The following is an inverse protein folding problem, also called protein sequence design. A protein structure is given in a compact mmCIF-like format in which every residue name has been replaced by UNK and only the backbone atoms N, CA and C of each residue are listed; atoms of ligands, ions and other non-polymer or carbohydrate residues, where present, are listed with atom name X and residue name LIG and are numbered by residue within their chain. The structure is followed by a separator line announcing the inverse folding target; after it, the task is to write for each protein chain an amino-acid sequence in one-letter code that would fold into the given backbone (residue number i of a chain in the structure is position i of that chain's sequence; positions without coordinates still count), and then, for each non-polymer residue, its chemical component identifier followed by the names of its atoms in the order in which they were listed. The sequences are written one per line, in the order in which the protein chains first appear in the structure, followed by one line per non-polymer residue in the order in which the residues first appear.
data_IF_311790183712
#
_entry.id   IF_311790183712
#
_cell.length_a   1.000
_cell.length_b   1.000
_cell.length_c   1.000
_cell.angle_alpha   90.00
_cell.angle_beta   90.00
_cell.angle_gamma   90.00
#
_symmetry.space_group_name_H-M   'P 1'
#
loop_
_entity.id
_entity.type
_entity.pdbx_description
1 polymer ?
#
# COMPACT_ATOMS: atom_id res chain seq x y z
N UNK A 1 4.41 -28.33 -5.79
CA UNK A 1 4.81 -27.38 -4.85
C UNK A 1 4.11 -26.26 -3.86
N UNK A 2 4.24 -26.50 -2.82
CA UNK A 2 3.45 -26.11 -1.75
C UNK A 2 3.72 -24.51 -2.06
N UNK A 3 2.60 -23.68 -2.95
CA UNK A 3 2.35 -22.46 -2.95
C UNK A 3 2.20 -21.89 -1.53
N UNK A 4 3.38 -20.91 -0.99
CA UNK A 4 2.59 -19.95 0.60
C UNK A 4 1.86 -18.87 0.33
N UNK A 5 0.55 -19.10 1.15
CA UNK A 5 -0.65 -18.23 1.12
C UNK A 5 -0.07 -17.01 1.48
N UNK A 6 -0.01 -15.70 0.76
CA UNK A 6 0.05 -14.79 1.30
C UNK A 6 -0.83 -13.92 2.01
N UNK A 7 -2.11 -14.06 1.52
CA UNK A 7 -3.51 -13.36 1.66
C UNK A 7 -4.61 -14.38 1.67
N UNK A 8 -5.15 -14.47 2.82
CA UNK A 8 -6.58 -16.00 3.08
C UNK A 8 -7.42 -14.65 3.79
N UNK A 9 -8.25 -14.67 3.01
CA UNK A 9 -9.79 -14.45 3.14
C UNK A 9 -10.54 -15.08 3.57
N UNK A 10 -11.78 -14.92 4.30
CA UNK A 10 -12.38 -16.69 4.48
C UNK A 10 -13.56 -15.62 5.21
N UNK A 11 -14.78 -15.47 3.95
CA UNK A 11 -16.29 -15.10 4.83
C UNK A 11 -16.46 -13.76 5.08
N UNK A 12 -15.66 -13.23 4.64
CA UNK A 12 -15.47 -11.80 5.06
C UNK A 12 -16.93 -10.69 5.04
N UNK A 13 -17.19 -10.28 5.96
CA UNK A 13 -18.71 -9.70 5.58
C UNK A 13 -18.14 -8.33 6.84
N UNK A 14 -18.42 -7.12 5.80
CA UNK A 14 -18.61 -5.81 7.05
C UNK A 14 -19.65 -5.04 6.05
N UNK A 15 -20.55 -4.69 7.22
CA UNK A 15 -21.91 -3.78 7.48
C UNK A 15 -21.39 -2.32 7.83
N UNK A 16 -22.35 -1.32 7.73
CA UNK A 16 -22.08 -0.22 8.13
C UNK A 16 -23.87 0.01 8.25
N UNK A 17 -24.34 0.36 9.64
CA UNK A 17 -25.72 0.67 9.91
C UNK A 17 -26.60 -0.19 9.00
N UNK A 18 -26.36 -1.42 8.79
CA UNK A 18 -27.01 -2.47 8.09
C UNK A 18 -27.41 -2.61 6.76
N UNK A 19 -26.85 -2.25 6.12
CA UNK A 19 -26.04 -1.74 5.07
C UNK A 19 -24.49 -2.49 5.11
N UNK A 20 -24.97 -3.93 3.78
CA UNK A 20 -23.71 -4.73 3.67
C UNK A 20 -22.79 -3.88 2.46
N UNK A 21 -21.30 -3.45 2.86
CA UNK A 21 -20.31 -3.41 1.84
C UNK A 21 -19.34 -4.72 1.68
N UNK A 22 -19.32 -5.21 2.37
CA UNK A 22 -18.89 -6.62 2.12
C UNK A 22 -19.73 -7.70 2.78
N UNK A 23 -20.37 -8.68 1.79
CA UNK A 23 -20.66 -9.95 1.81
C UNK A 23 -20.23 -11.11 1.42
N UNK A 24 -20.28 -12.09 2.64
CA UNK A 24 -18.93 -13.22 2.16
C UNK A 24 -17.63 -13.35 1.22
N UNK A 25 -17.19 -12.65 1.22
CA UNK A 25 -15.88 -12.34 0.72
C UNK A 25 -14.92 -13.73 1.14
N UNK A 26 -14.48 -13.92 -0.44
CA UNK A 26 -13.88 -15.45 0.05
C UNK A 26 -12.68 -15.35 -0.86
N UNK A 27 -11.11 -15.52 -0.53
CA UNK A 27 -9.99 -15.39 -1.34
C UNK A 27 -8.63 -15.82 -0.82
N UNK A 28 -7.78 -16.46 -1.88
CA UNK A 28 -6.53 -16.26 -1.39
C UNK A 28 -5.83 -15.67 -2.66
N UNK A 29 -4.37 -15.62 -1.75
CA UNK A 29 -3.40 -14.92 -2.94
C UNK A 29 -2.07 -15.74 -2.29
N UNK A 30 -1.40 -15.93 -3.62
CA UNK A 30 -0.23 -16.36 -3.45
C UNK A 30 1.28 -15.70 -3.32
N UNK A 31 2.35 -16.29 -2.53
CA UNK A 31 3.49 -15.57 -2.49
C UNK A 31 4.10 -15.34 -3.97
N UNK A 32 4.53 -14.12 -4.62
CA UNK A 32 4.77 -13.91 -5.60
C UNK A 32 3.96 -13.56 -6.81
N UNK A 33 2.72 -13.85 -6.24
CA UNK A 33 1.53 -13.46 -7.20
C UNK A 33 1.42 -11.41 -7.82
N UNK A 34 0.83 -11.06 -8.48
CA UNK A 34 -0.17 -9.62 -8.53
C UNK A 34 -1.19 -10.04 -8.86
N UNK A 35 -2.20 -9.71 -7.84
CA UNK A 35 -3.40 -9.76 -7.21
C UNK A 35 -4.04 -8.53 -7.38
N UNK A 36 -4.88 -8.24 -8.67
CA UNK A 36 -6.32 -7.70 -8.86
C UNK A 36 -7.67 -7.54 -8.25
N UNK A 37 -8.13 -7.22 -7.40
CA UNK A 37 -9.32 -6.62 -6.78
C UNK A 37 -10.41 -5.79 -7.74
N UNK A 38 -11.07 -6.26 -8.41
CA UNK A 38 -11.45 -5.18 -9.39
C UNK A 38 -13.25 -5.70 -9.15
N UNK A 39 -14.20 -4.50 -9.96
CA UNK A 39 -15.13 -4.45 -9.53
C UNK A 39 -15.90 -2.77 -9.30
N UNK A 40 -17.46 -2.57 -9.57
CA UNK A 40 -17.93 -1.44 -9.65
C UNK A 40 -17.50 -0.69 -8.55
N UNK A 41 -17.82 1.00 -8.64
CA UNK A 41 -17.83 1.62 -7.64
C UNK A 41 -19.05 1.15 -6.40
N UNK A 42 -18.69 0.66 -4.92
CA UNK A 42 -19.59 0.21 -3.82
C UNK A 42 -18.88 -1.18 -3.93
N UNK A 43 -19.00 -1.77 -4.59
CA UNK A 43 -18.72 -3.37 -4.53
C UNK A 43 -17.87 -3.63 -3.01
N UNK A 44 -16.96 -3.14 -2.63
CA UNK A 44 -16.46 -3.49 -1.17
C UNK A 44 -14.70 -3.64 -1.32
N UNK A 45 -14.63 -2.83 -2.52
CA UNK A 45 -13.05 -3.27 -3.05
C UNK A 45 -12.30 -2.36 -1.66
N UNK A 46 -12.37 -0.91 -1.65
CA UNK A 46 -11.55 -0.34 -0.27
C UNK A 46 -12.31 -0.78 1.18
N UNK A 47 -13.42 -1.21 1.16
CA UNK A 47 -13.81 -1.75 2.42
C UNK A 47 -12.21 -3.13 3.01
N UNK A 48 -12.74 -3.89 1.76
CA UNK A 48 -11.66 -4.88 1.55
C UNK A 48 -10.16 -4.61 2.14
N UNK A 49 -9.45 -3.71 1.39
CA UNK A 49 -8.22 -3.67 1.64
C UNK A 49 -8.26 -3.01 2.58
N UNK A 50 -8.94 -1.91 3.58
CA UNK A 50 -8.64 -1.47 4.48
C UNK A 50 -8.97 -2.55 5.54
N UNK A 51 -9.82 -3.19 5.25
CA UNK A 51 -9.83 -4.90 6.99
C UNK A 51 -8.39 -5.25 6.39
N UNK A 52 -7.93 -5.66 5.76
CA UNK A 52 -6.39 -6.25 4.83
C UNK A 52 -5.04 -5.63 5.88
N UNK A 53 -5.16 -4.00 5.85
CA UNK A 53 -4.18 -2.90 6.35
C UNK A 53 -4.71 -2.79 7.30
N UNK A 54 -5.39 -3.58 8.48
CA UNK A 54 -5.73 -3.34 9.56
C UNK A 54 -6.43 -2.18 10.26
N UNK A 55 -6.90 -1.01 9.12
CA UNK A 55 -7.96 0.13 9.16
C UNK A 55 -9.11 -0.34 9.40
N UNK A 56 -9.87 -0.94 9.51
CA UNK A 56 -11.06 -1.69 9.74
C UNK A 56 -10.98 -3.12 10.26
N UNK A 57 -11.85 -3.15 11.27
CA UNK A 57 -12.69 -4.47 11.58
C UNK A 57 -13.59 -4.87 10.76
N UNK A 58 -13.71 -6.25 10.71
CA UNK A 58 -15.10 -6.81 9.68
C UNK A 58 -15.99 -6.90 10.69
N UNK A 59 -17.17 -7.04 10.69
CA UNK A 59 -18.22 -7.24 11.06
C UNK A 59 -18.54 -8.97 11.14
N UNK A 60 -18.11 -9.85 10.71
CA UNK A 60 -17.69 -11.22 11.00
C UNK A 60 -16.44 -11.96 9.39
N UNK A 61 -16.66 -13.20 9.18
CA UNK A 61 -15.36 -13.77 8.88
C UNK A 61 -13.93 -13.47 9.14
N UNK A 62 -12.94 -14.08 8.44
CA UNK A 62 -11.73 -13.40 8.94
C UNK A 62 -10.71 -13.02 8.36
N UNK A 63 -9.47 -12.38 8.02
CA UNK A 63 -8.44 -12.15 6.65
C UNK A 63 -7.35 -12.08 7.65
N UNK A 64 -6.03 -12.95 6.90
CA UNK A 64 -4.75 -13.07 7.54
C UNK A 64 -3.65 -12.21 6.44
N UNK A 65 -2.95 -12.49 6.91
CA UNK A 65 -1.98 -11.95 5.88
C UNK A 65 -0.48 -12.42 6.60
N UNK A 66 0.04 -13.07 5.12
CA UNK A 66 1.56 -13.76 5.81
C UNK A 66 1.06 -15.07 7.28
N UNK A 67 -0.10 -15.23 7.14
CA UNK A 67 -0.20 -16.33 8.29
C UNK A 67 -1.09 -15.37 9.69
N UNK A 68 -0.46 -14.06 9.79
CA UNK A 68 -1.27 -13.25 10.13
C UNK A 68 -2.48 -12.56 10.82
N UNK A 69 -3.57 -12.69 11.61
CA UNK A 69 -5.00 -12.07 11.44
C UNK A 69 -4.44 -10.76 12.03
N UNK A 70 -5.83 -10.38 11.04
CA UNK A 70 -5.38 -8.54 10.71
C UNK A 70 -6.05 -7.96 11.80
N UNK A 71 -6.49 -8.17 12.53
CA UNK A 71 -7.71 -7.91 13.97
C UNK A 71 -6.91 -8.35 15.37
N UNK A 72 -6.51 -9.04 15.54
CA UNK A 72 -5.22 -9.82 16.78
C UNK A 72 -4.20 -9.36 16.56
N UNK A 73 -3.30 -9.58 15.38
CA UNK A 73 -2.06 -9.02 15.63
C UNK A 73 -2.02 -7.75 14.46
N UNK A 74 -2.71 -7.17 14.26
CA UNK A 74 -2.66 -6.25 13.31
C UNK A 74 -1.23 -5.38 13.86
N UNK A 75 -0.72 -5.22 15.18
CA UNK A 75 0.85 -4.53 14.81
C UNK A 75 1.65 -4.75 14.19
N UNK A 76 1.53 -6.47 14.38
CA UNK A 76 2.75 -7.19 13.80
C UNK A 76 2.09 -7.32 11.67
N UNK A 77 1.40 -7.36 11.69
CA UNK A 77 0.67 -7.65 10.19
C UNK A 77 1.02 -6.00 9.95
N UNK A 78 0.96 -4.83 10.23
CA UNK A 78 1.47 -3.57 9.71
C UNK A 78 2.88 -3.23 9.35
N UNK A 79 3.92 -4.33 10.13
CA UNK A 79 5.25 -4.32 9.73
C UNK A 79 5.58 -5.11 9.32
N UNK A 80 4.27 -6.02 7.81
CA UNK A 80 4.95 -6.63 6.56
C UNK A 80 4.32 -6.04 5.57
N UNK A 81 3.73 -4.85 5.30
CA UNK A 81 3.29 -4.47 4.15
C UNK A 81 3.61 -3.17 4.13
N UNK A 82 3.27 -2.29 2.80
CA UNK A 82 3.68 -1.37 2.44
C UNK A 82 2.26 -1.02 1.88
N UNK A 83 1.69 0.33 1.87
CA UNK A 83 0.20 1.02 1.55
C UNK A 83 0.80 2.19 0.35
N UNK A 84 0.10 1.93 -0.63
CA UNK A 84 -0.31 3.55 -1.53
C UNK A 84 -1.41 3.74 -1.43
N UNK A 85 -2.43 4.83 -0.63
CA UNK A 85 -3.16 4.72 -0.68
C UNK A 85 -3.51 5.85 -2.19
N UNK A 86 -5.22 5.60 -2.56
CA UNK A 86 -5.54 6.42 -3.68
C UNK A 86 -5.40 7.93 -3.89
N UNK A 87 -5.50 8.78 -2.48
CA UNK A 87 -5.13 10.10 -2.15
C UNK A 87 -3.88 10.08 -1.83
N UNK A 88 -3.33 10.84 -2.66
CA UNK A 88 -1.62 11.25 -2.54
C UNK A 88 -1.48 12.41 -0.83
N UNK A 89 -0.67 11.54 -0.17
CA UNK A 89 0.03 11.73 0.88
C UNK A 89 1.06 12.42 0.84
N UNK A 90 1.19 13.29 -0.23
CA UNK A 90 3.08 14.10 -0.34
C UNK A 90 2.53 15.21 0.05
N UNK A 91 3.23 15.97 0.97
CA UNK A 91 3.64 17.24 1.40
C UNK A 91 4.00 17.94 0.17
N UNK A 92 3.58 19.02 -0.57
CA UNK A 92 3.83 19.88 -1.64
C UNK A 92 5.25 20.65 -1.29
N UNK A 93 5.78 20.78 0.04
CA UNK A 93 7.15 22.03 0.24
C UNK A 93 7.75 21.03 0.56
N UNK A 94 8.04 19.51 0.73
CA UNK A 94 8.51 18.95 0.99
C UNK A 94 9.42 18.47 -0.25
N UNK A 95 10.67 18.14 -0.04
CA UNK A 95 11.68 17.29 -1.71
C UNK A 95 11.31 15.66 -1.70
N UNK A 96 11.20 15.01 -2.93
CA UNK A 96 11.44 13.88 -2.67
C UNK A 96 12.38 13.12 -1.31
N UNK A 97 13.32 13.22 -1.70
CA UNK A 97 13.99 13.20 -0.65
C UNK A 97 13.64 13.41 0.99
N UNK A 98 13.54 14.39 1.08
CA UNK A 98 13.10 14.83 2.68
C UNK A 98 11.71 13.86 2.83
N UNK A 99 10.40 13.75 2.09
CA UNK A 99 9.79 12.70 2.20
C UNK A 99 10.12 11.39 2.49
N UNK A 100 10.81 10.75 2.07
CA UNK A 100 11.60 9.28 2.28
C UNK A 100 12.34 9.20 3.24
N UNK A 101 13.05 10.68 3.85
CA UNK A 101 14.01 10.38 5.11
C UNK A 101 12.71 10.99 6.15
N UNK A 102 11.91 11.66 6.21
CA UNK A 102 10.33 11.70 7.10
C UNK A 102 9.63 10.37 7.48
N UNK A 103 9.61 9.53 6.13
CA UNK A 103 9.29 8.26 6.64
C UNK A 103 10.02 7.58 7.34
N UNK A 104 11.29 7.41 6.97
CA UNK A 104 12.57 6.40 7.30
C UNK A 104 12.65 6.62 8.80
N UNK A 105 12.57 8.09 9.51
CA UNK A 105 12.82 8.27 10.71
C UNK A 105 11.15 7.52 11.18
N UNK A 106 10.23 7.59 10.43
CA UNK A 106 9.15 7.11 11.37
C UNK A 106 8.66 5.37 11.10
N UNK A 107 9.62 5.17 10.26
CA UNK A 107 9.43 4.15 10.52
C UNK A 107 11.08 3.43 11.34
N UNK A 108 11.65 4.18 12.32
CA UNK A 108 12.92 3.74 12.89
C UNK A 108 14.27 3.17 11.90
N UNK A 109 14.14 3.64 10.88
CA UNK A 109 15.17 3.16 10.20
C UNK A 109 16.43 4.31 11.03
N UNK A 110 18.02 3.37 11.10
CA UNK A 110 19.04 4.24 11.01
C UNK A 110 19.26 5.23 9.49
N UNK A 111 20.36 6.35 10.28
CA UNK A 111 20.11 7.26 9.29
C UNK A 111 20.81 6.21 8.37
N UNK A 112 21.83 5.95 7.95
CA UNK A 112 22.61 4.92 7.12
C UNK A 112 21.77 4.65 6.57
N UNK A 113 21.18 3.35 6.97
CA UNK A 113 20.03 2.26 6.24
C UNK A 113 18.91 2.69 5.66
N UNK A 114 18.29 3.90 6.11
CA UNK A 114 17.53 5.01 5.23
C UNK A 114 18.49 5.69 4.42
N UNK A 115 19.66 6.00 4.38
CA UNK A 115 20.38 7.00 3.22
C UNK A 115 20.44 5.81 2.47
N UNK A 116 20.63 4.50 2.33
CA UNK A 116 21.41 3.78 1.69
C UNK A 116 19.69 3.39 1.01
N UNK A 117 18.60 2.69 1.24
CA UNK A 117 17.52 2.66 1.36
C UNK A 117 16.87 3.59 -0.01
N UNK A 118 17.08 4.91 0.48
CA UNK A 118 16.49 5.96 0.08
C UNK A 118 16.66 6.35 -1.62
N UNK A 119 18.40 5.86 -1.81
CA UNK A 119 19.24 6.43 -2.85
C UNK A 119 18.97 5.19 -3.96
N UNK A 120 18.59 3.73 -3.31
CA UNK A 120 18.01 2.44 -4.28
C UNK A 120 16.54 3.02 -4.86
N UNK A 121 15.64 3.44 -3.96
CA UNK A 121 13.85 4.00 -3.96
C UNK A 121 14.03 4.45 -5.20
N UNK A 122 14.77 5.86 -5.43
CA UNK A 122 14.91 7.14 -5.99
C UNK A 122 15.12 6.50 -7.45
N UNK A 123 16.24 6.05 -7.72
CA UNK A 123 16.95 5.24 -8.70
C UNK A 123 15.95 4.21 -9.12
N UNK A 124 15.07 3.22 -8.60
CA UNK A 124 14.41 2.59 -8.81
C UNK A 124 12.74 2.88 -9.52
N UNK A 125 12.09 3.99 -9.01
CA UNK A 125 11.43 4.91 -9.46
C UNK A 125 11.32 6.37 -10.46
N UNK A 126 13.26 6.38 -11.16
CA UNK A 126 13.38 7.36 -12.08
C UNK A 126 13.31 8.50 -11.41
N UNK A 127 13.71 8.63 -10.46
CA UNK A 127 13.12 10.40 -9.62
C UNK A 127 14.41 10.81 -9.08
N UNK A 128 16.01 10.18 -9.15
CA UNK A 128 17.40 10.77 -8.48
C UNK A 128 17.57 12.30 -8.95
N UNK A 129 17.49 12.44 -10.32
CA UNK A 129 17.96 13.99 -10.83
C UNK A 129 16.52 15.09 -10.07
N UNK A 130 15.61 14.36 -9.46
CA UNK A 130 14.31 15.27 -8.87
C UNK A 130 14.42 15.56 -7.48
N UNK A 131 14.81 14.56 -6.91
CA UNK A 131 14.75 13.68 -5.57
C UNK A 131 15.07 15.33 -4.77
N UNK A 132 15.52 16.07 -5.08
CA UNK A 132 15.76 17.48 -4.16
C UNK A 132 15.31 18.66 -4.39
N UNK A 133 13.96 18.77 -4.91
CA UNK A 133 13.21 19.72 -5.83
C UNK A 133 12.28 19.24 -4.81
N UNK A 134 11.56 20.57 -4.51
CA UNK A 134 10.14 20.58 -4.00
C UNK A 134 8.97 19.84 -4.84
N UNK A 135 7.93 18.65 -4.00
CA UNK A 135 7.38 18.16 -4.65
C UNK A 135 5.89 18.84 -5.36
N UNK A 136 5.71 20.11 -4.93
CA UNK A 136 4.70 20.98 -5.72
C UNK A 136 5.26 21.07 -7.34
N UNK A 137 6.53 21.05 -7.83
CA UNK A 137 7.24 21.25 -8.64
C UNK A 137 6.91 19.85 -9.53
N UNK A 138 6.46 18.44 -9.09
CA UNK A 138 6.26 16.87 -9.77
C UNK A 138 5.43 17.12 -10.77
N UNK A 139 5.63 16.33 -11.48
CA UNK A 139 4.38 15.87 -12.28
C UNK A 139 3.38 14.83 -11.57
N UNK A 140 2.17 14.92 -12.37
CA UNK A 140 1.12 13.60 -11.59
C UNK A 140 1.84 12.41 -11.51
N UNK A 141 2.16 12.13 -12.54
CA UNK A 141 3.22 10.85 -12.37
C UNK A 141 4.41 10.84 -11.60
N UNK A 142 5.58 11.45 -11.53
CA UNK A 142 6.19 11.92 -10.96
C UNK A 142 5.90 11.77 -9.21
N UNK A 143 4.69 12.43 -8.93
CA UNK A 143 3.99 12.03 -7.79
C UNK A 143 3.46 10.67 -7.04
N UNK A 144 3.30 10.01 -8.19
CA UNK A 144 2.98 8.90 -7.78
C UNK A 144 3.68 7.83 -7.78
N UNK A 145 4.98 8.39 -8.44
CA UNK A 145 6.61 7.54 -8.45
C UNK A 145 6.71 7.61 -7.06
N UNK A 146 6.80 9.02 -6.11
CA UNK A 146 7.12 8.99 -5.19
C UNK A 146 6.58 8.07 -3.88
N UNK A 147 4.96 8.57 -4.38
CA UNK A 147 4.59 7.30 -3.25
C UNK A 147 4.17 5.90 -3.46
N UNK A 148 4.37 5.70 -4.74
CA UNK A 148 5.09 3.92 -4.47
C UNK A 148 6.97 3.86 -4.09
N UNK A 149 7.39 4.78 -4.30
CA UNK A 149 8.87 4.71 -3.04
C UNK A 149 8.65 5.10 -1.49
N UNK A 150 7.52 5.56 -1.13
CA UNK A 150 7.51 5.71 0.16
C UNK A 150 6.94 4.24 0.50
N UNK A 151 5.55 3.81 -0.18
CA UNK A 151 4.75 2.70 0.06
C UNK A 151 6.49 1.44 0.26
N UNK A 152 6.73 1.32 -0.79
CA UNK A 152 8.30 0.04 -0.82
C UNK A 152 9.52 0.15 0.21
N UNK A 153 9.34 1.53 1.03
CA UNK A 153 10.57 2.53 2.33
C UNK A 153 10.84 1.17 3.37
N UNK A 154 9.86 0.97 3.72
CA UNK A 154 10.10 -0.01 4.97
C UNK A 154 10.26 -1.42 4.23
N UNK A 155 10.82 -1.81 3.21
CA UNK A 155 10.68 -2.58 2.95
C UNK A 155 9.78 -3.91 3.15
N UNK A 156 8.65 -3.60 2.68
CA UNK A 156 7.38 -4.57 2.65
C UNK A 156 7.46 -5.90 2.42
N UNK A 157 6.83 -7.16 2.77
CA UNK A 157 6.90 -8.16 1.85
C UNK A 157 6.23 -8.31 1.18
N UNK A 158 4.67 -7.25 1.03
CA UNK A 158 2.87 -7.20 0.66
C UNK A 158 3.19 -5.70 0.37
N UNK A 159 2.62 -5.11 -0.88
CA UNK A 159 2.63 -4.17 -1.23
C UNK A 159 1.44 -4.10 -1.75
N UNK A 160 0.27 -2.74 -1.18
CA UNK A 160 -0.79 -2.88 -1.39
C UNK A 160 -1.17 -1.27 -2.09
N UNK A 161 -1.71 -1.73 -3.45
CA UNK A 161 -2.19 -0.59 -4.42
C UNK A 161 -3.57 -0.15 -4.13
N UNK A 162 -3.52 1.24 -3.72
CA UNK A 162 -5.39 1.51 -3.84
C UNK A 162 -5.55 2.32 -5.50
N UNK A 163 -6.22 2.03 -5.99
CA UNK A 163 -6.22 2.50 -7.70
C UNK A 163 -5.31 3.01 -8.27
N UNK A 164 -4.40 2.35 -8.55
CA UNK A 164 -2.67 2.87 -8.65
C UNK A 164 -2.68 3.86 -10.11
N UNK A 165 -3.18 3.72 -10.78
CA UNK A 165 -3.92 4.38 -12.29
C UNK A 165 -4.67 5.45 -12.06
N UNK A 166 -4.84 5.85 -11.29
CA UNK A 166 -5.96 7.04 -11.32
C UNK A 166 -5.35 8.62 -11.54
N UNK A 167 -5.57 9.30 -12.07
CA UNK A 167 -4.12 10.39 -12.76
C UNK A 167 -3.33 9.89 -13.50
N UNK A 168 -3.18 8.80 -13.96
CA UNK A 168 -1.92 8.56 -14.71
C UNK A 168 -2.96 9.24 -15.85
N UNK A 169 -1.89 9.56 -17.35
CA UNK A 169 -2.30 9.59 -18.42
C UNK A 169 -2.64 8.48 -19.09
N UNK A 170 -3.77 8.51 -20.28
CA UNK A 170 -3.35 7.22 -21.19
C UNK A 170 -2.31 6.31 -21.94
N UNK A 171 -1.16 7.28 -21.95
CA UNK A 171 -0.17 6.64 -22.24
C UNK A 171 0.51 6.16 -20.97
N UNK A 172 0.63 6.72 -19.86
CA UNK A 172 1.55 6.24 -18.59
C UNK A 172 0.61 4.56 -18.22
N UNK A 173 -0.67 4.59 -18.84
CA UNK A 173 -0.82 2.94 -18.39
C UNK A 173 -1.00 1.43 -19.43
N UNK A 174 -0.07 1.97 -20.03
CA UNK A 174 0.31 0.79 -20.99
C UNK A 174 1.94 0.66 -20.33
#
# INVERSE_FOLDING_TARGET
MDRTIAIDVNRLCKSYDGHKAVDDLSFQVYAGEIFGLLGPNGAGKSTTLRTLITLLHPTSGTATVLGHDTVREADLVRTLFGYVPQERAIDRFLTGREHLELLGALYHLTKEEAAKRIAELLKLVELEEHADRPAKTYSGGMKRKLDIACGLLPNPKILFLDEPTLGLDVQSRL
#
